data_IF_494334270791
#
_entry.id   IF_494334270791
#
_cell.length_a   1.000
_cell.length_b   1.000
_cell.length_c   1.000
_cell.angle_alpha   90.00
_cell.angle_beta   90.00
_cell.angle_gamma   90.00
#
_symmetry.space_group_name_H-M   'P 1'
#
loop_
_entity.id
_entity.type
_entity.pdbx_description
1 polymer ?
#
# COMPACT_ATOMS: atom_id res chain seq x y z
N UNK A 1 26.75 -1.56 -7.44
CA UNK A 1 26.14 -2.65 -6.71
C UNK A 1 27.05 -3.31 -5.57
N UNK A 2 28.39 -3.05 -5.25
CA UNK A 2 28.85 -3.73 -4.46
C UNK A 2 28.68 -2.76 -2.93
N UNK A 3 27.99 -1.94 -2.53
CA UNK A 3 28.24 -0.70 -1.24
C UNK A 3 26.67 -1.26 -0.41
N UNK A 4 26.00 -2.09 -1.21
CA UNK A 4 24.59 -1.85 -0.40
C UNK A 4 24.56 -3.80 0.16
N UNK A 5 25.75 -4.53 0.28
CA UNK A 5 25.84 -5.69 1.23
C UNK A 5 27.08 -5.26 1.86
N UNK A 6 26.33 -5.82 3.25
CA UNK A 6 27.47 -6.29 4.88
C UNK A 6 28.23 -7.40 4.50
N UNK A 7 29.50 -6.67 4.25
CA UNK A 7 30.68 -7.67 4.05
C UNK A 7 32.00 -7.46 4.58
N UNK A 8 31.65 -6.40 5.39
CA UNK A 8 33.24 -6.02 6.39
C UNK A 8 33.08 -6.79 7.35
N UNK A 9 33.32 -7.15 8.38
CA UNK A 9 33.04 -7.67 9.69
C UNK A 9 33.77 -7.42 10.79
N UNK A 10 33.25 -6.33 12.02
CA UNK A 10 34.05 -5.82 12.93
C UNK A 10 34.25 -6.74 14.39
N UNK A 11 35.25 -7.09 15.00
CA UNK A 11 34.92 -7.60 16.27
C UNK A 11 34.92 -6.79 17.39
N UNK A 12 34.28 -6.71 18.35
CA UNK A 12 34.17 -5.76 19.64
C UNK A 12 33.88 -6.54 20.94
N UNK A 13 34.92 -6.07 21.26
CA UNK A 13 34.98 -6.55 23.28
C UNK A 13 34.50 -5.38 24.18
N UNK A 14 33.03 -5.92 25.00
CA UNK A 14 32.34 -5.34 25.69
C UNK A 14 32.77 -5.55 26.96
N UNK A 15 32.59 -4.37 28.00
CA UNK A 15 32.49 -5.48 29.62
C UNK A 15 30.94 -5.94 29.61
N UNK A 16 30.77 -6.61 30.98
CA UNK A 16 29.34 -7.66 30.96
C UNK A 16 28.38 -6.82 31.02
N UNK A 17 28.14 -5.25 31.65
CA UNK A 17 27.47 -4.71 32.05
C UNK A 17 26.99 -3.60 30.65
N UNK A 18 27.82 -3.19 29.79
CA UNK A 18 27.70 -2.98 28.40
C UNK A 18 26.93 -3.66 27.92
N UNK A 19 27.62 -4.86 27.40
CA UNK A 19 27.53 -5.91 26.85
C UNK A 19 25.73 -6.36 27.07
N UNK A 20 25.17 -6.07 28.14
CA UNK A 20 23.54 -5.73 28.95
C UNK A 20 22.74 -4.87 28.63
N UNK A 21 23.36 -3.69 28.56
CA UNK A 21 22.66 -2.53 27.77
C UNK A 21 22.68 -2.81 26.44
N UNK A 22 23.09 -3.09 25.93
CA UNK A 22 23.35 -3.28 24.42
C UNK A 22 22.00 -4.43 23.72
N UNK A 23 22.18 -5.53 24.65
CA UNK A 23 21.31 -6.19 24.46
C UNK A 23 19.46 -5.13 25.03
N UNK A 24 19.33 -4.86 25.93
CA UNK A 24 18.35 -4.05 26.48
C UNK A 24 17.63 -3.08 25.25
N UNK A 25 18.48 -2.26 25.11
CA UNK A 25 18.42 -1.24 24.22
C UNK A 25 17.99 -2.02 22.96
N UNK A 26 19.03 -2.95 21.95
CA UNK A 26 18.36 -3.40 20.59
C UNK A 26 17.07 -3.67 20.82
N UNK A 27 16.87 -4.73 22.17
CA UNK A 27 15.42 -5.50 22.49
C UNK A 27 14.36 -4.51 22.60
N UNK A 28 14.31 -3.33 23.30
CA UNK A 28 13.50 -2.20 23.31
C UNK A 28 13.23 -1.52 21.70
N UNK A 29 14.22 -1.71 20.65
CA UNK A 29 13.98 -0.81 19.20
C UNK A 29 13.75 -2.09 18.44
N UNK A 30 13.10 -3.57 18.58
CA UNK A 30 13.00 -4.56 18.51
C UNK A 30 13.82 -4.73 16.87
N UNK A 31 14.96 -4.68 17.68
CA UNK A 31 16.31 -5.11 16.59
C UNK A 31 17.53 -5.87 16.66
N UNK A 32 17.98 -6.66 16.51
CA UNK A 32 19.20 -7.66 16.64
C UNK A 32 20.15 -6.39 17.17
N UNK A 33 21.19 -6.69 17.90
CA UNK A 33 22.45 -5.76 18.51
C UNK A 33 23.23 -5.42 17.16
N UNK A 34 23.63 -5.84 15.83
CA UNK A 34 24.47 -6.04 14.99
C UNK A 34 23.47 -4.75 14.49
N UNK A 35 22.04 -4.51 14.07
CA UNK A 35 21.14 -3.77 13.36
C UNK A 35 21.08 -2.19 14.11
N UNK A 36 21.02 -2.49 15.80
CA UNK A 36 21.24 -1.20 16.08
C UNK A 36 22.38 -0.50 16.22
N UNK A 37 23.53 -1.63 16.38
CA UNK A 37 24.59 -0.78 16.10
C UNK A 37 25.06 -0.29 14.69
N UNK A 38 24.53 -0.71 13.84
CA UNK A 38 24.14 0.05 12.44
C UNK A 38 23.74 1.25 12.68
N UNK A 39 22.51 1.16 12.93
CA UNK A 39 21.53 2.25 13.08
C UNK A 39 21.92 3.44 13.99
N UNK A 40 22.96 3.25 14.98
CA UNK A 40 23.54 4.35 15.54
C UNK A 40 25.18 4.81 14.94
N UNK A 41 25.58 4.28 14.35
CA UNK A 41 26.64 4.87 13.61
C UNK A 41 26.16 5.27 12.29
N UNK A 42 25.24 5.00 11.49
CA UNK A 42 24.11 5.37 10.33
C UNK A 42 23.41 6.62 10.41
N UNK A 43 22.82 6.52 11.53
CA UNK A 43 21.36 7.31 11.56
C UNK A 43 20.15 7.54 10.70
N UNK A 44 20.31 6.63 9.57
CA UNK A 44 19.21 7.05 8.82
C UNK A 44 17.73 6.15 9.23
N UNK A 45 16.89 6.94 8.06
CA UNK A 45 15.70 6.70 8.11
C UNK A 45 15.15 5.36 8.20
N UNK A 46 16.00 4.87 6.60
CA UNK A 46 15.69 3.44 6.97
C UNK A 46 15.87 2.59 7.71
N UNK A 47 16.72 2.32 8.52
CA UNK A 47 17.51 2.02 9.94
C UNK A 47 16.38 1.60 10.62
N UNK A 48 15.81 2.26 10.88
CA UNK A 48 14.11 2.35 11.93
C UNK A 48 13.25 1.15 11.23
N UNK A 49 12.67 0.57 11.95
CA UNK A 49 11.79 -0.76 11.60
C UNK A 49 10.49 -0.47 11.40
N UNK A 50 9.87 0.96 12.06
CA UNK A 50 8.73 1.37 11.94
C UNK A 50 8.65 2.36 10.20
N UNK A 51 10.10 2.32 9.64
CA UNK A 51 9.74 3.41 8.18
C UNK A 51 10.03 2.55 7.63
N UNK A 52 10.89 1.53 7.38
CA UNK A 52 10.76 -0.33 6.82
C UNK A 52 9.37 -0.12 6.41
N UNK A 53 8.21 -0.42 7.35
CA UNK A 53 7.13 -0.76 7.44
C UNK A 53 6.05 0.51 6.64
N UNK A 54 6.37 1.49 6.82
CA UNK A 54 5.48 2.45 6.50
C UNK A 54 5.81 2.59 4.67
N UNK A 55 7.08 2.46 4.57
CA UNK A 55 7.72 2.47 2.83
C UNK A 55 7.06 1.12 2.29
N UNK A 56 7.14 -0.12 3.14
CA UNK A 56 6.71 -1.45 2.68
C UNK A 56 5.16 -1.05 2.04
N UNK A 57 4.15 -0.48 2.75
CA UNK A 57 2.50 0.00 2.90
C UNK A 57 2.81 0.60 2.19
N UNK A 58 3.06 1.66 1.75
CA UNK A 58 3.12 2.79 0.46
C UNK A 58 3.75 2.06 -0.70
N UNK A 59 4.46 1.21 -1.06
CA UNK A 59 4.53 0.46 -2.40
C UNK A 59 3.64 -0.10 -2.78
N UNK A 60 3.21 -1.54 -1.04
CA UNK A 60 1.42 -1.94 -1.80
C UNK A 60 0.74 -1.17 -2.29
N UNK A 61 0.04 -0.15 -1.44
CA UNK A 61 -0.49 1.13 -1.76
C UNK A 61 -0.03 1.29 -3.64
N UNK A 62 0.80 1.81 -4.03
CA UNK A 62 1.26 2.30 -5.32
C UNK A 62 0.77 0.88 -5.82
N UNK A 63 1.39 0.30 -5.41
CA UNK A 63 1.34 -1.04 -6.49
C UNK A 63 -0.37 -1.47 -6.61
N UNK A 64 -1.07 -1.49 -5.97
CA UNK A 64 -2.78 -1.59 -6.11
C UNK A 64 -2.80 -0.27 -6.75
N UNK A 65 -2.75 1.01 -6.75
CA UNK A 65 -3.24 1.78 -7.50
C UNK A 65 -3.01 1.39 -9.05
N UNK A 66 -1.69 0.65 -9.11
CA UNK A 66 -1.08 0.55 -10.91
C UNK A 66 -1.56 -0.81 -11.10
N UNK A 67 -2.48 -1.57 -10.24
CA UNK A 67 -3.24 -3.06 -10.73
C UNK A 67 -4.86 -2.49 -11.12
N UNK A 68 -5.17 -1.36 -10.07
CA UNK A 68 -6.45 -0.32 -10.90
C UNK A 68 -6.11 0.51 -12.12
N UNK A 69 -5.18 0.68 -11.92
CA UNK A 69 -4.91 1.41 -13.79
C UNK A 69 -5.10 0.74 -14.84
N UNK A 70 -4.15 -0.56 -14.96
CA UNK A 70 -3.94 -1.41 -15.63
C UNK A 70 -5.53 -2.05 -15.88
N UNK A 71 -6.58 -2.57 -15.13
CA UNK A 71 -7.80 -3.08 -15.18
C UNK A 71 -8.70 -1.78 -15.93
N UNK A 72 -8.72 -0.25 -15.89
CA UNK A 72 -9.29 0.69 -16.19
C UNK A 72 -8.85 0.55 -17.84
N UNK A 73 -7.50 0.81 -18.24
CA UNK A 73 -6.96 0.34 -19.14
C UNK A 73 -7.24 -0.78 -20.09
N UNK A 74 -7.48 -1.54 -19.69
CA UNK A 74 -7.76 -3.12 -20.31
C UNK A 74 -9.29 -3.21 -20.88
N UNK A 75 -10.17 -2.78 -19.51
CA UNK A 75 -11.32 -2.47 -19.90
C UNK A 75 -11.81 -1.79 -20.82
N UNK A 76 -11.17 -0.75 -21.20
CA UNK A 76 -11.19 0.00 -21.85
C UNK A 76 -10.65 0.06 -22.92
N UNK A 77 -9.81 -0.72 -23.47
CA UNK A 77 -9.31 -1.33 -24.61
C UNK A 77 -9.57 -2.77 -25.06
N UNK A 78 -10.50 -3.09 -24.03
CA UNK A 78 -11.09 -4.52 -24.11
C UNK A 78 -12.54 -4.36 -25.47
N UNK A 79 -13.04 -3.32 -25.56
CA UNK A 79 -14.50 -2.54 -25.99
C UNK A 79 -15.59 -3.45 -24.56
N UNK A 80 -15.53 -3.97 -24.01
CA UNK A 80 -16.39 -4.58 -23.39
C UNK A 80 -17.80 -4.40 -22.84
N UNK A 81 -17.98 -2.78 -23.28
CA UNK A 81 -19.71 -2.60 -23.56
C UNK A 81 -19.59 -3.37 -25.03
N UNK A 82 -20.50 -4.36 -25.16
CA UNK A 82 -20.90 -4.70 -26.48
C UNK A 82 -21.59 -3.22 -26.78
N UNK A 83 -21.94 -3.13 -28.11
CA UNK A 83 -22.90 -1.65 -28.14
C UNK A 83 -24.34 -2.60 -27.91
N UNK A 84 -24.71 -3.66 -27.76
CA UNK A 84 -25.88 -4.44 -27.60
C UNK A 84 -26.41 -4.14 -25.99
N UNK A 85 -24.83 -4.72 -24.95
CA UNK A 85 -25.16 -3.97 -23.44
C UNK A 85 -25.35 -2.75 -23.34
N UNK A 86 -25.00 -1.62 -24.00
CA UNK A 86 -25.10 -0.59 -24.29
C UNK A 86 -26.66 0.23 -24.27
N UNK A 87 -26.98 -0.26 -25.43
CA UNK A 87 -28.74 -0.42 -25.86
C UNK A 87 -29.45 -0.67 -24.63
N UNK A 88 -29.01 -2.23 -24.28
CA UNK A 88 -29.83 -2.49 -22.74
C UNK A 88 -29.85 -1.75 -21.75
N UNK A 89 -28.87 -1.39 -21.72
CA UNK A 89 -28.82 -0.38 -20.10
C UNK A 89 -29.13 0.74 -20.89
N UNK A 90 -29.40 1.52 -21.80
CA UNK A 90 -30.17 2.88 -22.30
C UNK A 90 -31.99 3.03 -22.06
N UNK A 91 -32.14 1.77 -22.59
CA UNK A 91 -33.73 1.05 -22.46
C UNK A 91 -34.04 0.82 -21.58
N UNK A 92 -33.52 0.17 -20.24
CA UNK A 92 -33.49 -0.06 -19.03
C UNK A 92 -33.29 1.36 -18.06
N UNK A 93 -32.68 2.20 -18.23
CA UNK A 93 -32.53 3.71 -17.57
C UNK A 93 -34.11 4.42 -18.67
N UNK A 94 -34.04 4.35 -19.46
CA UNK A 94 -35.53 4.89 -20.19
C UNK A 94 -36.65 4.42 -19.54
N UNK A 95 -36.81 3.21 -19.20
CA UNK A 95 -38.14 2.33 -18.45
C UNK A 95 -38.12 3.01 -17.56
N UNK A 96 -37.04 3.12 -16.28
CA UNK A 96 -36.91 3.31 -15.20
C UNK A 96 -37.47 4.63 -14.90
N UNK A 97 -36.82 5.72 -15.62
CA UNK A 97 -36.83 7.11 -15.54
C UNK A 97 -38.83 7.60 -16.10
N UNK A 98 -39.31 6.93 -16.84
CA UNK A 98 -40.80 6.60 -17.25
C UNK A 98 -41.31 6.11 -15.74
N UNK A 99 -41.12 5.26 -15.51
CA UNK A 99 -41.79 4.53 -14.18
C UNK A 99 -42.03 5.68 -13.04
N UNK A 100 -40.34 5.86 -12.68
CA UNK A 100 -40.15 7.30 -11.58
C UNK A 100 -41.18 8.31 -12.21
N UNK A 101 -41.31 8.62 -13.31
CA UNK A 101 -42.07 9.68 -13.55
C UNK A 101 -43.53 9.87 -13.90
N UNK A 102 -43.76 8.85 -13.57
CA UNK A 102 -45.28 8.16 -13.43
C UNK A 102 -45.62 7.71 -12.12
N UNK A 103 -44.54 7.57 -11.39
CA UNK A 103 -44.91 7.88 -9.82
C UNK A 103 -45.05 8.59 -9.38
N UNK A 104 -43.72 9.41 -9.92
CA UNK A 104 -43.57 11.21 -8.99
C UNK A 104 -45.17 11.86 -9.76
N UNK A 105 -45.52 12.07 -10.82
CA UNK A 105 -46.95 12.24 -11.62
C UNK A 105 -48.28 11.66 -10.58
N UNK A 106 -48.48 10.29 -9.89
CA UNK A 106 -49.00 9.74 -8.61
C UNK A 106 -48.99 10.40 -7.59
N UNK A 107 -48.40 11.04 -7.05
CA UNK A 107 -47.84 11.81 -5.74
C UNK A 107 -47.96 12.96 -5.99
N UNK A 108 -47.50 13.92 -6.60
CA UNK A 108 -47.89 14.75 -7.22
C UNK A 108 -49.56 15.34 -7.24
N UNK A 109 -49.87 14.87 -7.93
CA UNK A 109 -51.15 15.05 -8.06
C UNK A 109 -52.58 14.70 -6.90
N UNK A 110 -51.38 14.57 -6.06
CA UNK A 110 -52.71 14.40 -3.83
C UNK A 110 -52.41 15.99 -3.82
#
# INVERSE_FOLDING_TARGET
MADSIHSVRKTLRLMPGEAKELSEKAAAAGMCEADYLRLLITQKPSDYPEIRILLKELINEVNAIGNNINQITRNYNSKLYRMEDRELLCACMKKLNMTVREAADKIGSM
#
